data_IF_209554113923
#
_entry.id   IF_209554113923
#
_cell.length_a   1.000
_cell.length_b   1.000
_cell.length_c   1.000
_cell.angle_alpha   90.00
_cell.angle_beta   90.00
_cell.angle_gamma   90.00
#
_symmetry.space_group_name_H-M   'P 1'
#
loop_
_entity.id
_entity.type
_entity.pdbx_description
1 polymer ?
#
# COMPACT_ATOMS: atom_id res chain seq x y z
N UNK A 1 -18.80 8.51 6.82
CA UNK A 1 -18.51 7.45 8.05
C UNK A 1 -17.99 6.48 7.15
N UNK A 2 -16.59 6.55 7.04
CA UNK A 2 -15.76 5.68 6.10
C UNK A 2 -16.25 3.95 6.89
N UNK A 3 -16.10 3.31 6.62
CA UNK A 3 -16.34 1.78 6.82
C UNK A 3 -15.14 1.17 6.80
N UNK A 4 -14.54 0.81 8.25
CA UNK A 4 -13.09 -0.05 8.04
C UNK A 4 -13.86 -1.50 7.58
N UNK A 5 -13.12 -1.54 6.73
CA UNK A 5 -13.03 -3.50 6.50
C UNK A 5 -12.08 -4.08 6.21
N UNK A 6 -12.38 -5.48 6.52
CA UNK A 6 -11.41 -6.44 6.69
C UNK A 6 -10.73 -6.12 5.01
N UNK A 7 -9.77 -6.48 4.88
CA UNK A 7 -9.06 -7.09 3.08
C UNK A 7 -9.63 -8.40 2.64
N UNK A 8 -10.84 -8.50 2.27
CA UNK A 8 -11.04 -9.95 1.66
C UNK A 8 -10.22 -9.93 0.32
N UNK A 9 -10.26 -11.46 -0.74
CA UNK A 9 -9.45 -11.15 -1.73
C UNK A 9 -9.66 -10.30 -2.84
N UNK A 10 -11.37 -9.92 -2.71
CA UNK A 10 -11.31 -8.94 -3.92
C UNK A 10 -10.58 -7.49 -3.64
N UNK A 11 -10.76 -7.23 -2.38
CA UNK A 11 -10.12 -5.83 -1.75
C UNK A 11 -8.76 -6.12 -2.72
N UNK A 12 -8.57 -7.20 -1.91
CA UNK A 12 -6.60 -7.24 -1.86
C UNK A 12 -6.50 -7.35 -3.25
N UNK A 13 -7.08 -7.89 -4.52
CA UNK A 13 -6.68 -7.63 -5.87
C UNK A 13 -6.84 -6.09 -6.51
N UNK A 14 -8.16 -5.77 -5.98
CA UNK A 14 -8.09 -4.14 -6.45
C UNK A 14 -7.42 -2.87 -5.77
N UNK A 15 -6.98 -2.97 -4.83
CA UNK A 15 -5.44 -2.43 -4.22
C UNK A 15 -4.47 -2.91 -4.92
N UNK A 16 -4.37 -3.65 -5.51
CA UNK A 16 -2.51 -4.37 -6.43
C UNK A 16 -3.06 -3.77 -7.49
N UNK A 17 -4.53 -3.86 -8.43
CA UNK A 17 -4.60 -3.12 -9.31
C UNK A 17 -4.38 -1.57 -9.46
N UNK A 18 -4.45 -1.10 -8.38
CA UNK A 18 -4.53 0.28 -8.61
C UNK A 18 -2.90 0.48 -8.16
N UNK A 19 -2.24 0.06 -7.62
CA UNK A 19 -0.87 0.23 -7.01
C UNK A 19 0.16 0.01 -8.28
N UNK A 20 -0.21 -1.25 -9.09
CA UNK A 20 0.61 -2.01 -9.85
C UNK A 20 0.60 -1.67 -11.40
N UNK A 21 0.47 -0.40 -11.50
CA UNK A 21 0.11 0.09 -12.78
C UNK A 21 1.33 0.42 -13.50
N UNK A 22 2.31 0.92 -12.72
CA UNK A 22 3.34 0.89 -13.22
C UNK A 22 4.81 1.00 -11.91
N UNK A 23 6.02 1.35 -12.50
CA UNK A 23 7.12 0.72 -11.63
C UNK A 23 7.19 2.20 -10.72
N UNK A 24 7.00 3.55 -10.60
CA UNK A 24 6.94 4.57 -9.84
C UNK A 24 5.67 4.48 -8.59
N UNK A 25 4.49 3.62 -8.58
CA UNK A 25 3.81 3.54 -7.89
C UNK A 25 4.43 2.63 -6.80
N UNK A 26 4.77 1.19 -7.64
CA UNK A 26 5.44 0.09 -6.59
C UNK A 26 6.22 0.68 -5.41
N UNK A 27 7.37 1.53 -6.65
CA UNK A 27 8.41 2.13 -5.41
C UNK A 27 8.00 3.03 -4.31
N UNK A 28 7.03 3.65 -4.27
CA UNK A 28 6.28 4.57 -3.66
C UNK A 28 5.68 4.08 -2.72
N UNK A 29 5.16 2.57 -2.52
CA UNK A 29 4.13 1.22 -1.61
C UNK A 29 5.70 1.21 -0.77
N UNK A 30 7.08 0.53 -1.52
CA UNK A 30 7.76 0.24 -0.39
C UNK A 30 8.33 0.91 0.07
N UNK A 31 8.43 2.58 -0.01
CA UNK A 31 9.11 3.93 0.47
C UNK A 31 8.25 3.51 1.50
N UNK A 32 7.16 3.98 1.96
CA UNK A 32 5.95 3.80 2.96
C UNK A 32 6.84 2.72 3.84
N UNK A 33 7.20 2.17 3.59
CA UNK A 33 7.85 1.02 4.82
C UNK A 33 9.04 1.56 5.34
N UNK A 34 9.61 1.88 4.15
CA UNK A 34 11.13 2.41 4.57
C UNK A 34 11.22 3.76 4.90
N UNK A 35 10.40 5.08 5.07
CA UNK A 35 10.09 6.16 5.59
C UNK A 35 8.66 6.31 6.49
N UNK A 36 8.18 5.18 7.04
CA UNK A 36 6.65 5.51 7.31
C UNK A 36 6.36 7.18 7.27
N UNK A 37 6.31 7.29 5.90
CA UNK A 37 5.52 8.48 5.15
C UNK A 37 4.26 7.91 4.41
N UNK A 38 3.46 9.25 4.30
CA UNK A 38 2.24 8.64 3.47
C UNK A 38 2.23 8.93 1.89
N UNK A 39 1.61 8.46 1.30
CA UNK A 39 1.89 8.35 -0.60
C UNK A 39 -0.07 8.01 -0.86
N UNK A 40 -0.06 9.74 -1.74
CA UNK A 40 -1.18 9.47 -2.74
C UNK A 40 -0.93 9.19 -4.24
N UNK A 41 -1.89 8.36 -4.88
CA UNK A 41 -1.28 7.91 -5.58
C UNK A 41 -2.37 8.35 -7.21
N UNK A 42 -3.44 9.02 -6.66
CA UNK A 42 -4.83 9.91 -7.02
C UNK A 42 -6.06 10.01 -6.42
N UNK A 43 -7.06 10.45 -6.81
CA UNK A 43 -8.48 10.40 -5.83
C UNK A 43 -8.65 8.97 -5.75
N UNK A 44 -8.11 7.49 -6.02
CA UNK A 44 -8.95 6.29 -6.03
C UNK A 44 -7.99 5.78 -4.72
N UNK A 45 -6.30 6.23 -4.71
CA UNK A 45 -5.76 4.89 -3.96
C UNK A 45 -4.83 6.36 -3.32
N UNK A 46 -4.91 5.86 -1.53
CA UNK A 46 -4.17 6.01 -0.96
C UNK A 46 -3.32 5.49 0.31
N UNK A 47 -2.36 5.52 0.73
CA UNK A 47 -1.76 5.32 1.63
C UNK A 47 -1.24 6.01 2.87
N UNK A 48 -1.69 5.83 3.79
CA UNK A 48 -2.00 6.98 5.28
C UNK A 48 -0.75 5.91 6.29
N UNK A 49 -0.62 6.93 7.01
CA UNK A 49 0.48 5.94 8.01
C UNK A 49 0.14 6.98 10.02
N UNK A 50 0.74 6.17 10.58
CA UNK A 50 0.31 7.14 12.18
C UNK A 50 0.15 8.77 12.04
N UNK A 51 1.52 9.12 11.23
CA UNK A 51 1.95 10.52 10.84
C UNK A 51 0.76 11.32 10.33
N UNK A 52 0.13 10.64 9.65
CA UNK A 52 -0.96 11.46 8.83
C UNK A 52 -2.59 12.15 9.04
N UNK A 53 -2.63 11.35 10.35
CA UNK A 53 -3.75 12.15 11.52
C UNK A 53 -3.44 12.60 12.54
N UNK A 54 -4.59 13.45 13.12
CA UNK A 54 -4.00 13.91 14.23
C UNK A 54 -4.59 13.43 15.63
N UNK A 55 -4.39 13.71 17.04
CA UNK A 55 -4.66 13.40 17.94
C UNK A 55 -6.40 13.40 17.96
N UNK A 56 -7.05 12.14 17.76
CA UNK A 56 -8.33 11.92 18.26
C UNK A 56 -9.10 11.74 16.90
N UNK A 57 -8.66 11.59 15.63
CA UNK A 57 -9.02 11.18 14.17
C UNK A 57 -9.56 9.25 14.70
N UNK A 58 -10.75 9.02 14.01
CA UNK A 58 -11.07 7.77 14.42
C UNK A 58 -10.16 6.91 13.25
N UNK A 59 -9.74 7.34 12.45
CA UNK A 59 -8.95 6.44 11.32
C UNK A 59 -7.28 6.40 11.53
N UNK A 60 -6.67 7.03 12.92
CA UNK A 60 -5.88 7.01 12.76
C UNK A 60 -5.22 5.86 13.40
N UNK A 61 -3.99 4.98 12.49
CA UNK A 61 -4.05 4.04 12.59
C UNK A 61 -2.74 3.36 14.18
N UNK A 62 -2.54 2.07 14.32
CA UNK A 62 -1.42 2.21 15.14
C UNK A 62 -0.30 2.96 14.45
N UNK A 63 1.16 2.85 15.32
CA UNK A 63 2.73 3.23 14.87
C UNK A 63 2.89 2.13 14.07
N UNK A 64 2.87 0.81 14.34
CA UNK A 64 3.00 -0.48 13.32
C UNK A 64 1.74 -0.63 12.36
N UNK A 65 1.00 0.06 12.06
CA UNK A 65 -0.31 -0.18 11.05
C UNK A 65 0.48 1.12 9.77
N UNK A 66 -0.72 0.47 8.66
CA UNK A 66 -0.76 1.46 8.00
C UNK A 66 -2.30 1.36 7.53
N UNK A 67 -2.89 2.56 7.21
CA UNK A 67 -3.93 2.73 6.38
C UNK A 67 -4.04 2.43 5.16
N UNK A 68 -5.05 2.13 4.42
CA UNK A 68 -5.41 1.51 2.99
C UNK A 68 -6.30 1.71 2.09
N UNK A 69 -6.44 3.27 1.61
CA UNK A 69 -7.86 3.92 1.31
C UNK A 69 -7.92 3.58 -0.14
N UNK A 70 -8.89 3.12 -0.81
CA UNK A 70 -9.30 3.35 -2.02
C UNK A 70 -11.03 4.22 -2.14
N UNK A 71 -11.60 4.81 -2.90
CA UNK A 71 -12.49 5.31 -3.20
C UNK A 71 -12.81 4.99 -5.17
N UNK A 72 -14.26 4.30 -5.15
CA UNK A 72 -14.90 4.07 -6.37
C UNK A 72 -16.10 5.01 -6.46
N UNK A 73 -16.05 5.47 -7.71
CA UNK A 73 -17.32 6.32 -8.48
C UNK A 73 -18.36 5.59 -7.86
N UNK A 74 -18.64 7.02 -7.11
CA UNK A 74 -20.75 6.35 -6.73
C UNK A 74 -20.03 5.57 -5.52
N UNK A 75 -18.89 5.31 -4.50
CA UNK A 75 -19.74 4.67 -3.20
C UNK A 75 -18.34 5.21 -2.41
N UNK A 76 -18.76 4.82 -1.13
CA UNK A 76 -18.01 5.77 0.19
C UNK A 76 -16.49 5.37 0.16
N UNK A 77 -15.86 6.01 0.74
CA UNK A 77 -14.28 5.79 0.86
C UNK A 77 -14.14 4.27 1.94
N UNK A 78 -13.80 3.38 1.28
CA UNK A 78 -13.27 2.26 2.23
C UNK A 78 -11.91 1.86 2.83
N UNK A 79 -11.77 2.03 3.61
CA UNK A 79 -10.70 1.72 4.31
C UNK A 79 -10.00 0.35 4.83
N UNK A 80 -9.17 0.24 4.95
CA UNK A 80 -8.51 -0.97 5.89
C UNK A 80 -6.91 -0.77 6.59
N UNK A 81 -6.92 -1.55 7.69
CA UNK A 81 -5.48 -1.05 8.40
C UNK A 81 -5.07 -2.30 8.49
N UNK A 82 -3.72 -2.32 7.97
CA UNK A 82 -2.34 -3.59 8.08
C UNK A 82 -1.43 -3.12 9.26
N UNK A 83 -0.77 -4.20 9.78
CA UNK A 83 0.58 -3.82 10.18
C UNK A 83 1.60 -4.16 8.65
N UNK A 84 2.71 -3.38 9.32
CA UNK A 84 3.74 -3.15 7.50
C UNK A 84 3.67 -4.37 7.32
N UNK A 85 4.26 -5.42 8.18
CA UNK A 85 4.58 -6.91 7.65
C UNK A 85 3.55 -7.35 6.78
N UNK A 86 2.23 -7.12 6.98
CA UNK A 86 1.04 -7.90 6.33
C UNK A 86 0.72 -6.93 4.64
N UNK A 87 1.25 -5.80 5.00
CA UNK A 87 1.19 -4.66 4.15
C UNK A 87 3.01 -4.79 2.96
N UNK A 88 3.47 -5.14 3.31
CA UNK A 88 4.73 -5.67 2.47
C UNK A 88 4.34 -7.09 2.20
N UNK A 89 3.70 -7.90 2.66
CA UNK A 89 3.28 -9.53 2.16
C UNK A 89 2.20 -8.76 0.96
N UNK A 90 1.65 -7.84 0.90
CA UNK A 90 0.21 -7.76 -0.41
C UNK A 90 1.30 -7.08 -1.24
N UNK A 91 2.40 -6.30 -1.38
CA UNK A 91 3.16 -5.86 -2.57
C UNK A 91 4.24 -7.17 -3.03
N UNK A 92 4.47 -8.12 -2.00
CA UNK A 92 5.07 -9.24 -2.61
C UNK A 92 4.55 -10.16 -3.45
N UNK A 93 2.74 -10.08 -2.94
CA UNK A 93 1.63 -11.11 -3.82
C UNK A 93 1.39 -9.96 -5.17
N UNK A 94 1.74 -8.52 -4.93
CA UNK A 94 1.28 -8.25 -6.00
C UNK A 94 2.87 -8.59 -7.28
N UNK A 95 3.88 -8.39 -6.71
CA UNK A 95 5.02 -8.49 -7.22
C UNK A 95 4.77 -9.58 -8.12
N UNK A 96 4.69 -10.75 -7.93
CA UNK A 96 4.34 -12.31 -8.15
C UNK A 96 3.28 -12.49 -8.88
N UNK A 97 2.24 -11.76 -9.23
CA UNK A 97 1.42 -11.77 -10.38
C UNK A 97 1.63 -10.61 -11.36
N UNK A 98 2.27 -9.64 -11.51
CA UNK A 98 2.80 -8.64 -11.96
C UNK A 98 4.19 -8.37 -12.55
N UNK A 99 5.15 -8.98 -11.67
CA UNK A 99 6.46 -8.34 -12.28
C UNK A 99 7.41 -8.82 -13.44
N UNK A 100 6.54 -9.59 -14.03
CA UNK A 100 6.65 -10.25 -15.60
C UNK A 100 6.11 -8.82 -16.57
N UNK A 101 5.55 -8.21 -16.61
CA UNK A 101 4.89 -6.90 -17.21
C UNK A 101 6.08 -5.35 -17.48
N UNK A 102 7.18 -5.93 -16.57
CA UNK A 102 7.82 -4.75 -16.20
C UNK A 102 9.42 -4.85 -17.17
N UNK A 103 10.26 -3.54 -17.60
CA UNK A 103 11.32 -4.49 -18.01
C UNK A 103 12.48 -5.00 -17.19
N UNK A 104 13.18 -5.55 -17.87
CA UNK A 104 14.66 -6.22 -16.39
C UNK A 104 15.39 -5.09 -15.75
N UNK A 105 15.54 -3.87 -16.52
CA UNK A 105 15.95 -3.09 -15.45
C UNK A 105 15.21 -2.13 -14.72
N UNK A 106 13.73 -2.27 -14.58
CA UNK A 106 12.45 -1.52 -13.72
C UNK A 106 12.65 -3.02 -12.81
N UNK A 107 12.47 -4.08 -13.16
CA UNK A 107 12.67 -5.17 -12.27
C UNK A 107 13.35 -5.63 -11.40
N UNK A 108 14.71 -5.21 -11.18
CA UNK A 108 15.91 -5.22 -10.98
C UNK A 108 16.21 -3.89 -10.10
N UNK A 109 14.84 -2.66 -10.16
CA UNK A 109 15.04 -1.40 -9.06
C UNK A 109 14.04 -1.87 -8.48
N UNK A 110 13.02 -2.26 -8.41
CA UNK A 110 11.64 -2.85 -8.10
C UNK A 110 12.37 -3.85 -6.73
N UNK A 111 13.31 -4.93 -7.47
CA UNK A 111 13.53 -5.88 -6.05
C UNK A 111 14.51 -5.60 -5.37
N UNK A 112 15.62 -4.34 -5.67
CA UNK A 112 16.57 -3.80 -4.81
C UNK A 112 15.80 -2.86 -3.73
N UNK A 113 14.86 -2.32 -4.09
CA UNK A 113 14.04 -1.65 -3.26
C UNK A 113 13.06 -2.81 -1.97
N UNK A 114 12.68 -3.52 -2.87
CA UNK A 114 11.63 -4.78 -2.14
C UNK A 114 12.51 -5.26 -1.00
N UNK A 115 14.12 -5.31 -1.32
CA UNK A 115 14.99 -6.51 -0.29
C UNK A 115 15.26 -5.30 0.72
N UNK A 116 15.77 -4.06 0.71
CA UNK A 116 15.73 -3.58 1.72
C UNK A 116 14.38 -3.43 2.95
N UNK A 117 13.11 -3.06 2.31
CA UNK A 117 12.13 -2.80 2.95
C UNK A 117 12.21 -4.95 3.32
N UNK A 118 12.36 -5.73 3.07
CA UNK A 118 12.21 -6.74 3.80
C UNK A 118 13.69 -6.83 5.24
N UNK A 119 14.78 -6.11 5.35
CA UNK A 119 15.19 -5.96 6.10
C UNK A 119 14.57 -4.95 7.33
N UNK A 120 13.74 -4.31 7.42
CA UNK A 120 13.11 -3.78 8.12
C UNK A 120 12.18 -3.99 8.76
N UNK A 121 11.86 -4.89 8.10
CA UNK A 121 10.19 -5.79 8.87
C UNK A 121 10.57 -6.95 9.03
N UNK A 122 11.70 -7.57 8.57
CA UNK A 122 12.11 -8.95 9.01
C UNK A 122 12.04 -9.36 10.63
#
# INVERSE_FOLDING_TARGET
MNEKKIMDDEWNKNFIRGIFINKSRIIKCINVILTKEEVIFDDVCMIATYGTYDDGDSERCEMDEVVLSMEFPGYPEEISCLKYKEFFKVIEYGLEEKISRFEESEKEEILKELEKARSLIG
#
